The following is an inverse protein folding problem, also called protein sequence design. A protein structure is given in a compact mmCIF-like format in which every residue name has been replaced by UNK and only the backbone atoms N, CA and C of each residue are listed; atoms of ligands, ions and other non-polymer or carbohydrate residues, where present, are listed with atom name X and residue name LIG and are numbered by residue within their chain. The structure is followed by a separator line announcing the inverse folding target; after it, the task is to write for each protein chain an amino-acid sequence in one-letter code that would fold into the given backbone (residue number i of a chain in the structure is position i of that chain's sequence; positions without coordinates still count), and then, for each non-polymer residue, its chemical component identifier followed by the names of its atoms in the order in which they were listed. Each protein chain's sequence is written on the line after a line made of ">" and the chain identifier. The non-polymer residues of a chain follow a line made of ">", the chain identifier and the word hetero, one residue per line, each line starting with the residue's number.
data_IF_262296517871
#
_entry.id   IF_262296517871
#
_cell.length_a   1.000
_cell.length_b   1.000
_cell.length_c   1.000
_cell.angle_alpha   90.00
_cell.angle_beta   90.00
_cell.angle_gamma   90.00
#
_symmetry.space_group_name_H-M   'P 1'
#
loop_
_entity.id
_entity.type
_entity.pdbx_description
1 polymer ?
#
# COMPACT_ATOMS: atom_id res chain seq x y z
N UNK A 1 6.76 24.58 -14.56
CA UNK A 1 5.62 23.25 -14.96
C UNK A 1 5.86 22.34 -13.87
N UNK A 2 5.04 22.27 -12.97
CA UNK A 2 4.98 21.38 -11.89
C UNK A 2 5.34 20.58 -11.62
N UNK A 3 6.42 19.84 -11.28
CA UNK A 3 6.67 18.33 -11.39
C UNK A 3 5.78 17.90 -10.69
N UNK A 4 4.96 17.16 -11.29
CA UNK A 4 3.87 16.23 -10.99
C UNK A 4 4.46 14.73 -10.78
N UNK A 5 4.46 14.35 -9.04
CA UNK A 5 4.98 13.30 -8.50
C UNK A 5 4.35 12.38 -9.29
N UNK A 6 4.63 11.00 -8.70
CA UNK A 6 3.68 10.00 -8.98
C UNK A 6 4.69 8.97 -7.60
N UNK A 7 3.90 8.94 -6.53
CA UNK A 7 4.50 8.13 -5.75
C UNK A 7 4.41 7.08 -5.69
N UNK A 8 5.09 5.74 -5.62
CA UNK A 8 5.42 4.31 -5.50
C UNK A 8 6.05 4.29 -4.41
N UNK A 9 6.04 2.64 -4.24
CA UNK A 9 6.51 1.58 -3.35
C UNK A 9 7.59 0.33 -3.84
N UNK A 10 8.35 0.32 -3.72
CA UNK A 10 8.43 -1.25 -4.18
C UNK A 10 9.04 -1.97 -2.74
N UNK A 11 8.28 -3.12 -3.01
CA UNK A 11 8.40 -4.22 -1.87
C UNK A 11 9.39 -5.22 -2.44
N UNK A 12 10.44 -5.49 -1.90
CA UNK A 12 11.94 -6.38 -1.98
C UNK A 12 11.14 -7.80 -0.69
N UNK A 13 10.03 -8.66 -1.57
CA UNK A 13 10.00 -9.96 -0.91
C UNK A 13 11.09 -11.14 -0.38
N UNK A 14 12.34 -10.71 -1.55
CA UNK A 14 13.07 -11.68 -1.20
C UNK A 14 14.37 -11.50 0.47
N UNK A 15 14.04 -10.31 0.67
CA UNK A 15 14.73 -9.70 2.25
C UNK A 15 13.90 -9.74 3.05
N UNK A 16 12.40 -9.56 2.95
CA UNK A 16 11.33 -9.59 3.68
C UNK A 16 10.73 -10.72 5.14
N UNK A 17 11.36 -10.53 6.06
CA UNK A 17 11.68 -11.51 7.13
C UNK A 17 9.91 -11.65 7.86
N UNK A 18 9.06 -11.02 7.22
CA UNK A 18 7.52 -10.85 7.99
C UNK A 18 7.22 -10.72 9.32
N UNK A 19 8.47 -9.74 10.06
CA UNK A 19 8.48 -9.46 11.44
C UNK A 19 7.13 -7.93 11.27
N UNK A 20 5.92 -8.15 10.92
CA UNK A 20 5.36 -7.19 10.86
C UNK A 20 5.66 -5.47 11.51
N UNK A 21 7.03 -5.52 11.69
CA UNK A 21 7.32 -3.73 12.00
C UNK A 21 6.59 -2.74 10.95
N UNK A 22 6.52 -3.09 10.21
CA UNK A 22 5.76 -1.84 8.92
C UNK A 22 4.45 -1.61 9.55
N UNK A 23 3.37 -2.76 9.68
CA UNK A 23 1.94 -2.66 10.04
C UNK A 23 1.84 -2.25 11.14
N UNK A 24 2.93 -2.39 12.53
CA UNK A 24 3.05 -2.14 13.83
C UNK A 24 3.06 -0.37 13.52
N UNK A 25 4.06 -0.16 12.84
CA UNK A 25 4.89 1.39 13.20
C UNK A 25 3.34 2.01 12.39
N UNK A 26 3.04 1.51 11.04
CA UNK A 26 1.51 2.32 10.94
C UNK A 26 0.63 2.40 11.85
N UNK A 27 0.07 1.39 12.39
CA UNK A 27 -1.02 1.23 13.31
C UNK A 27 -0.54 2.41 14.38
N UNK A 28 0.18 2.60 15.11
CA UNK A 28 0.72 3.36 15.97
C UNK A 28 1.01 4.81 15.53
N UNK A 29 1.70 4.79 14.62
CA UNK A 29 1.75 6.48 13.69
C UNK A 29 0.76 7.31 13.61
N UNK A 30 -0.73 6.33 13.00
CA UNK A 30 -1.78 6.75 12.45
C UNK A 30 -2.82 6.56 13.50
N UNK A 31 -2.59 6.30 14.48
CA UNK A 31 -3.34 6.17 15.78
C UNK A 31 -4.83 5.29 15.63
N UNK A 32 -4.55 4.22 14.60
CA UNK A 32 -5.61 3.35 14.10
C UNK A 32 -6.27 2.40 15.31
N UNK A 33 -7.64 2.03 15.34
CA UNK A 33 -8.10 1.01 15.96
C UNK A 33 -7.60 -0.07 16.14
N UNK A 34 -7.71 -0.72 16.92
CA UNK A 34 -7.02 -2.04 16.96
C UNK A 34 -7.34 -3.13 15.81
N UNK A 35 -8.65 -2.98 15.22
CA UNK A 35 -9.21 -4.01 14.64
C UNK A 35 -8.68 -3.37 12.42
N UNK A 36 -8.27 -1.79 12.81
CA UNK A 36 -8.16 -1.44 11.43
C UNK A 36 -6.66 -1.42 11.18
N UNK A 37 -6.63 -2.17 10.45
CA UNK A 37 -4.87 -2.39 9.46
C UNK A 37 -5.11 -1.57 8.00
N UNK A 38 -4.16 -0.48 8.11
CA UNK A 38 -4.09 -0.40 6.81
C UNK A 38 -2.44 -0.48 5.78
N UNK A 39 -1.96 -1.70 6.31
CA UNK A 39 -0.68 -2.63 6.25
C UNK A 39 -0.60 -3.83 6.93
N UNK A 40 -0.26 -4.55 6.13
CA UNK A 40 -0.26 -6.04 6.95
C UNK A 40 0.90 -6.78 6.23
N UNK A 41 1.11 -8.03 6.57
CA UNK A 41 1.84 -8.92 5.93
C UNK A 41 1.48 -10.30 6.26
N UNK A 42 1.36 -11.29 5.06
CA UNK A 42 0.62 -11.93 4.76
C UNK A 42 1.36 -12.94 4.10
N UNK A 43 1.28 -14.48 3.88
CA UNK A 43 2.02 -15.17 3.50
C UNK A 43 2.11 -15.03 1.52
N UNK A 44 3.14 -15.75 1.37
CA UNK A 44 2.65 -15.48 -0.63
C UNK A 44 1.94 -15.84 -0.99
N UNK A 45 1.02 -17.19 -0.66
CA UNK A 45 0.28 -17.37 -1.18
C UNK A 45 -1.05 -16.98 -1.00
N UNK A 46 -0.97 -15.61 0.01
CA UNK A 46 -2.56 -15.21 0.65
C UNK A 46 -3.24 -15.53 1.77
N UNK A 47 -2.60 -16.59 2.32
CA UNK A 47 -3.34 -16.87 3.76
C UNK A 47 -2.94 -16.43 4.95
N UNK A 48 -3.53 -16.29 5.93
CA UNK A 48 -3.41 -15.53 6.90
C UNK A 48 -2.41 -16.26 7.68
N UNK A 49 -2.09 -17.62 7.52
CA UNK A 49 -1.70 -18.27 8.23
C UNK A 49 -0.05 -18.91 7.83
N UNK A 50 0.81 -18.28 8.31
CA UNK A 50 2.73 -18.61 7.63
C UNK A 50 3.10 -19.61 7.58
N UNK A 51 2.18 -20.81 6.66
CA UNK A 51 2.62 -22.28 6.66
C UNK A 51 3.89 -21.93 5.61
N UNK A 52 4.88 -22.90 6.10
CA UNK A 52 5.67 -23.28 5.00
C UNK A 52 5.82 -24.35 4.37
N UNK A 53 6.05 -23.77 2.98
CA UNK A 53 5.94 -24.84 1.95
C UNK A 53 7.31 -25.65 2.20
N UNK A 54 7.69 -26.54 0.68
CA UNK A 54 8.65 -27.13 0.37
C UNK A 54 8.51 -28.77 2.02
N UNK A 55 9.93 -29.23 1.75
CA UNK A 55 9.84 -30.50 2.53
C UNK A 55 11.40 -30.28 3.30
N UNK A 56 11.62 -30.77 4.38
CA UNK A 56 13.11 -30.60 5.08
C UNK A 56 14.12 -31.65 4.22
N UNK A 57 15.58 -30.96 3.85
CA UNK A 57 15.67 -29.96 4.64
C UNK A 57 15.52 -28.39 4.12
N UNK A 58 14.56 -28.24 2.92
CA UNK A 58 14.72 -27.07 2.60
C UNK A 58 12.89 -26.16 2.42
N UNK A 59 12.62 -25.85 3.52
CA UNK A 59 11.39 -25.07 4.07
C UNK A 59 11.48 -23.90 3.60
N UNK A 60 10.49 -23.29 2.80
CA UNK A 60 10.56 -21.92 2.15
C UNK A 60 9.26 -21.55 3.03
N UNK A 61 9.51 -20.31 3.39
CA UNK A 61 8.74 -19.65 4.04
C UNK A 61 8.87 -18.22 3.46
N UNK A 62 7.64 -17.82 2.72
CA UNK A 62 7.96 -16.16 1.80
C UNK A 62 6.71 -15.35 2.53
N UNK A 63 6.83 -14.05 2.59
CA UNK A 63 5.84 -12.95 2.91
C UNK A 63 5.70 -11.87 2.31
N UNK A 64 4.65 -11.43 2.14
CA UNK A 64 4.46 -10.39 1.30
C UNK A 64 3.18 -9.17 1.96
N UNK A 65 4.07 -8.12 2.13
CA UNK A 65 3.63 -6.89 3.18
C UNK A 65 2.47 -6.52 2.25
N UNK A 66 1.61 -5.85 2.37
CA UNK A 66 0.45 -5.36 1.74
C UNK A 66 0.15 -4.37 2.06
N UNK A 67 -0.57 -3.19 1.25
CA UNK A 67 -1.18 -1.79 1.66
C UNK A 67 -1.87 -1.43 0.52
N UNK A 68 -2.31 -0.46 0.40
CA UNK A 68 -3.19 0.27 -0.78
C UNK A 68 -2.15 0.15 -1.80
N UNK A 69 -2.52 0.37 -3.10
CA UNK A 69 -1.89 0.16 -4.00
C UNK A 69 -1.38 1.53 -4.83
N UNK A 70 -2.71 2.40 -4.42
CA UNK A 70 -2.79 3.82 -4.82
C UNK A 70 -2.81 3.95 -6.14
N UNK A 71 -3.61 3.55 -6.80
CA UNK A 71 -3.55 2.76 -8.53
C UNK A 71 -3.81 4.34 -8.73
N UNK A 72 -3.03 3.85 -10.51
CA UNK A 72 -3.45 5.31 -11.92
C UNK A 72 -5.28 4.94 -12.21
N UNK A 73 -5.27 4.13 -12.00
CA UNK A 73 -7.12 3.68 -12.61
C UNK A 73 -7.56 3.26 -11.24
N UNK A 74 -7.93 3.81 -10.47
CA UNK A 74 -8.59 3.28 -8.84
C UNK A 74 -10.10 2.98 -8.99
N UNK A 75 -10.02 1.95 -9.14
CA UNK A 75 -11.72 1.65 -8.68
C UNK A 75 -12.41 1.91 -7.53
N UNK A 76 -11.95 2.03 -6.50
CA UNK A 76 -12.52 2.26 -5.17
C UNK A 76 -12.98 4.15 -5.91
N UNK A 77 -12.09 5.30 -6.55
CA UNK A 77 -12.22 6.47 -6.65
C UNK A 77 -13.78 6.31 -7.62
N UNK A 78 -13.97 5.57 -8.87
CA UNK A 78 -14.96 5.30 -9.49
C UNK A 78 -16.12 4.73 -8.77
N UNK A 79 -15.58 4.10 -7.87
CA UNK A 79 -17.17 3.32 -7.18
C UNK A 79 -17.69 4.69 -6.48
N UNK A 80 -16.85 5.41 -5.46
CA UNK A 80 -17.37 6.10 -5.06
C UNK A 80 -18.71 7.17 -4.93
N UNK A 81 -19.98 7.06 -4.78
CA UNK A 81 -21.07 7.50 -4.84
C UNK A 81 -20.98 9.11 -4.32
N UNK A 82 -20.42 9.24 -3.66
CA UNK A 82 -20.02 10.94 -3.47
C UNK A 82 -19.17 11.92 -3.81
N UNK A 83 -18.10 11.02 -4.14
CA UNK A 83 -16.75 11.94 -4.75
C UNK A 83 -15.93 11.98 -3.65
N UNK A 84 -16.13 10.98 -2.05
CA UNK A 84 -15.32 11.19 -1.34
C UNK A 84 -13.47 10.24 -1.50
N UNK A 85 -14.07 9.84 -2.04
CA UNK A 85 -12.77 9.09 -2.23
C UNK A 85 -12.16 9.57 -3.72
N UNK A 86 -10.81 10.65 -3.58
CA UNK A 86 -10.45 11.14 -4.44
C UNK A 86 -8.68 10.97 -4.60
N UNK A 87 -8.43 10.91 -5.97
CA UNK A 87 -6.63 11.10 -6.50
C UNK A 87 -6.72 12.23 -6.55
N UNK A 88 -5.08 12.61 -5.38
CA UNK A 88 -4.23 13.42 -6.07
C UNK A 88 -3.47 14.02 -7.17
N UNK A 89 -4.16 15.10 -8.02
CA UNK A 89 -3.40 15.35 -9.08
C UNK A 89 -1.81 15.22 -9.21
N UNK A 90 -1.33 15.84 -8.11
CA UNK A 90 0.09 16.36 -7.95
C UNK A 90 1.00 15.55 -7.33
N UNK A 91 0.48 14.25 -6.57
CA UNK A 91 1.25 12.98 -6.20
C UNK A 91 0.43 11.82 -6.65
N UNK A 92 -0.58 11.75 -7.03
CA UNK A 92 -0.99 10.12 -7.15
C UNK A 92 -1.20 9.55 -6.14
N UNK A 93 -1.33 10.33 -4.97
CA UNK A 93 -2.06 9.42 -3.64
C UNK A 93 -3.38 9.57 -3.61
N UNK A 94 -4.40 8.29 -3.68
CA UNK A 94 -5.66 8.06 -3.33
C UNK A 94 -5.62 8.09 -2.06
N UNK A 95 -7.02 9.13 -1.49
CA UNK A 95 -7.23 9.45 -0.37
C UNK A 95 -8.99 9.59 -0.03
N UNK A 96 -9.46 8.97 1.24
CA UNK A 96 -10.96 9.92 1.29
C UNK A 96 -10.49 10.81 2.25
N UNK A 97 -12.05 11.70 1.85
CA UNK A 97 -12.21 12.75 2.52
C UNK A 97 -13.14 12.29 3.36
N UNK A 98 -12.97 12.51 4.68
CA UNK A 98 -14.36 12.23 5.85
C UNK A 98 -15.44 12.71 5.88
N UNK A 99 -14.87 14.16 5.71
CA UNK A 99 -16.30 15.00 5.72
C UNK A 99 -17.61 14.64 4.52
N UNK A 100 -16.53 14.48 3.60
CA UNK A 100 -17.97 13.83 2.55
C UNK A 100 -17.88 12.35 2.31
N UNK A 101 -17.46 11.76 3.08
CA UNK A 101 -17.29 10.10 3.00
C UNK A 101 -19.02 9.78 4.03
N UNK A 102 -19.78 8.87 3.63
CA UNK A 102 -20.89 8.65 4.37
C UNK A 102 -20.79 6.87 4.56
N UNK A 103 -19.66 6.33 4.68
CA UNK A 103 -19.45 5.21 4.91
C UNK A 103 -20.42 4.29 4.68
N UNK A 104 -20.33 4.05 3.13
CA UNK A 104 -21.15 3.48 2.55
C UNK A 104 -20.72 1.70 1.97
N UNK A 105 -19.14 1.75 2.20
CA UNK A 105 -18.70 0.63 1.71
C UNK A 105 -18.06 0.51 0.29
N UNK A 106 -18.88 0.90 -1.00
CA UNK A 106 -18.51 0.52 -2.07
C UNK A 106 -16.94 0.98 -2.67
N UNK A 107 -16.32 1.31 -2.02
CA UNK A 107 -14.80 1.51 -2.01
C UNK A 107 -14.14 0.43 -1.41
N UNK A 108 -14.22 -0.14 -0.53
CA UNK A 108 -14.03 -1.53 -0.20
C UNK A 108 -14.91 -2.72 -1.02
N UNK A 109 -16.25 -2.55 -1.22
CA UNK A 109 -16.49 -3.86 -2.22
C UNK A 109 -15.49 -4.16 -3.75
N UNK A 110 -14.93 -2.64 -4.31
CA UNK A 110 -14.97 -2.30 -5.42
C UNK A 110 -13.46 -2.52 -5.54
N UNK A 111 -12.35 -2.72 -4.18
CA UNK A 111 -11.03 -3.10 -4.18
C UNK A 111 -10.90 -4.38 -4.45
N UNK A 112 -9.51 -4.48 -5.31
CA UNK A 112 -9.14 -6.04 -5.57
C UNK A 112 -8.21 -6.14 -4.63
N UNK A 113 -7.43 -5.40 -3.84
CA UNK A 113 -6.35 -5.51 -2.84
C UNK A 113 -7.10 -5.69 -1.55
N UNK A 114 -8.67 -5.30 -0.76
CA UNK A 114 -9.15 -5.30 0.16
C UNK A 114 -8.26 -4.09 1.11
N UNK A 115 -7.84 -2.77 0.24
CA UNK A 115 -6.93 -1.45 1.07
C UNK A 115 -8.17 -0.49 1.84
N UNK A 116 -9.38 -0.14 1.10
CA UNK A 116 -10.16 0.55 2.08
C UNK A 116 -10.85 -0.81 3.63
N UNK A 117 -10.93 0.04 4.61
CA UNK A 117 -11.73 -0.52 5.83
C UNK A 117 -12.83 0.72 5.77
N UNK A 118 -13.61 0.23 6.94
CA UNK A 118 -14.36 1.44 7.39
C UNK A 118 -14.15 1.34 8.74
N UNK A 119 -13.82 2.51 9.32
CA UNK A 119 -13.52 2.74 10.39
C UNK A 119 -14.81 3.06 11.34
N UNK A 120 -15.46 2.29 12.31
CA UNK A 120 -16.53 2.10 13.27
C UNK A 120 -16.81 3.00 14.00
N UNK A 121 -15.58 4.24 14.54
CA UNK A 121 -16.04 4.57 15.40
C UNK A 121 -16.05 5.92 14.60
N UNK A 122 -15.82 6.45 13.17
CA UNK A 122 -16.27 7.82 12.45
C UNK A 122 -17.40 7.21 11.81
N UNK A 123 -17.51 6.46 11.08
CA UNK A 123 -18.44 5.57 10.66
C UNK A 123 -18.09 6.25 9.06
N UNK A 124 -16.51 6.16 8.93
CA UNK A 124 -16.17 6.58 7.13
C UNK A 124 -14.94 5.63 6.74
N UNK A 125 -14.65 5.42 5.53
CA UNK A 125 -13.79 4.86 4.78
C UNK A 125 -12.15 5.35 5.12
N UNK A 126 -11.49 4.45 5.87
CA UNK A 126 -10.24 4.64 5.54
C UNK A 126 -8.92 4.02 4.94
N UNK A 127 -7.62 3.89 4.59
CA UNK A 127 -6.83 3.91 4.26
C UNK A 127 -5.42 4.04 4.06
N UNK A 128 -4.54 3.39 4.06
CA UNK A 128 -3.04 3.88 3.63
C UNK A 128 -2.94 5.37 2.55
N UNK A 129 -2.38 6.25 3.12
CA UNK A 129 -1.94 7.71 2.23
C UNK A 129 -0.64 7.53 1.70
N UNK A 130 -0.30 7.08 2.18
CA UNK A 130 1.68 6.60 1.68
C UNK A 130 2.23 7.88 2.97
N UNK A 131 1.64 7.84 4.01
CA UNK A 131 1.78 8.64 5.00
C UNK A 131 2.01 10.59 4.63
N UNK A 132 0.96 10.96 3.78
CA UNK A 132 0.68 12.28 3.06
C UNK A 132 1.69 13.67 4.02
N UNK A 133 1.48 13.28 5.05
CA UNK A 133 1.97 14.42 5.78
C UNK A 133 3.55 14.74 6.24
N UNK A 134 4.00 13.32 5.45
CA UNK A 134 5.25 12.82 5.95
C UNK A 134 5.81 13.14 4.57
N UNK A 135 5.45 12.64 3.46
CA UNK A 135 5.92 12.56 2.16
C UNK A 135 5.53 13.70 1.08
N UNK A 136 4.92 14.70 1.50
CA UNK A 136 4.97 15.94 1.36
C UNK A 136 6.14 16.87 1.77
N UNK A 137 6.67 16.37 2.92
CA UNK A 137 7.74 17.37 3.31
C UNK A 137 9.02 16.50 2.86
N UNK A 138 9.08 15.54 1.95
CA UNK A 138 10.18 14.20 1.58
C UNK A 138 10.68 13.91 2.34
N UNK A 139 9.75 13.15 3.45
CA UNK A 139 10.01 11.99 4.64
C UNK A 139 9.43 10.86 4.14
N UNK A 140 10.05 9.92 4.48
CA UNK A 140 9.60 8.54 4.12
C UNK A 140 8.21 8.20 5.15
N UNK A 141 7.38 7.28 4.24
CA UNK A 141 6.52 6.82 5.02
C UNK A 141 6.83 5.90 6.15
N UNK A 142 6.27 5.91 7.79
CA UNK A 142 6.67 5.11 8.63
C UNK A 142 6.91 3.63 8.18
N UNK A 143 6.51 3.29 7.50
CA UNK A 143 6.18 1.48 7.04
C UNK A 143 8.16 1.52 6.68
N UNK A 144 8.30 2.37 5.61
CA UNK A 144 10.08 2.40 5.38
C UNK A 144 10.57 2.60 6.21
N UNK A 145 11.08 3.73 6.89
CA UNK A 145 11.59 4.02 7.99
C UNK A 145 11.60 2.76 8.80
N UNK A 146 10.83 2.44 9.60
CA UNK A 146 10.27 1.73 9.93
C UNK A 146 11.36 -0.04 10.25
N UNK A 147 11.24 -0.29 8.62
CA UNK A 147 11.72 -1.65 8.20
C UNK A 147 13.14 -2.26 8.60
N UNK A 148 13.21 -2.79 9.28
CA UNK A 148 14.77 -3.21 9.66
C UNK A 148 15.15 -3.83 8.59
N UNK A 149 14.67 -4.49 7.76
CA UNK A 149 15.63 -5.29 6.82
C UNK A 149 15.43 -4.60 5.24
N UNK A 150 15.44 -3.33 5.04
CA UNK A 150 14.94 -1.91 3.70
C UNK A 150 14.02 -2.97 2.92
N UNK A 151 13.52 -4.23 3.29
CA UNK A 151 12.30 -4.19 2.02
C UNK A 151 11.58 -3.35 1.62
N UNK A 152 11.12 -2.18 1.76
CA UNK A 152 10.48 -1.40 1.31
C UNK A 152 11.07 0.03 1.15
N UNK A 153 11.13 0.32 -0.44
CA UNK A 153 11.57 1.72 -1.11
C UNK A 153 10.85 2.54 -1.62
N UNK A 154 10.41 3.87 -1.31
CA UNK A 154 9.21 4.74 -1.53
C UNK A 154 9.90 5.93 -2.22
N UNK A 155 9.33 5.85 -3.23
CA UNK A 155 9.87 7.59 -4.14
C UNK A 155 8.85 7.92 -5.05
N UNK A 156 9.11 8.51 -5.97
CA UNK A 156 8.65 9.36 -7.06
C UNK A 156 9.05 7.80 -8.21
N UNK A 157 7.69 7.63 -8.70
CA UNK A 157 7.94 6.98 -10.36
C UNK A 157 7.82 7.73 -11.28
N UNK A 158 8.37 8.95 -11.40
CA UNK A 158 8.01 9.72 -12.57
C UNK A 158 9.86 10.67 -12.81
N UNK A 159 9.90 10.41 -11.46
CA UNK A 159 12.05 10.42 -11.24
C UNK A 159 12.68 9.54 -11.89
N UNK A 160 13.39 9.27 -13.10
CA UNK A 160 13.58 8.08 -13.49
C UNK A 160 15.67 7.85 -12.30
N UNK A 161 15.61 9.07 -12.00
CA UNK A 161 16.68 8.84 -10.76
C UNK A 161 16.42 8.24 -9.47
N UNK A 162 15.11 8.09 -9.21
CA UNK A 162 14.73 7.71 -8.01
C UNK A 162 14.85 5.88 -8.07
N UNK A 163 15.26 5.64 -6.94
CA UNK A 163 15.47 3.92 -6.92
C UNK A 163 14.25 3.36 -7.00
N UNK A 164 12.81 3.64 -6.85
CA UNK A 164 11.30 2.94 -6.90
C UNK A 164 11.50 2.95 -8.34
N UNK A 165 12.14 3.59 -9.12
CA UNK A 165 11.99 3.93 -10.82
C UNK A 165 12.88 3.04 -11.34
N UNK A 166 14.30 3.16 -10.69
CA UNK A 166 14.97 1.95 -11.33
C UNK A 166 14.14 0.48 -11.02
N UNK A 167 14.31 0.27 -9.96
CA UNK A 167 13.49 -1.04 -9.79
C UNK A 167 12.34 -1.65 -10.47
N UNK A 168 11.54 -0.87 -10.63
CA UNK A 168 10.18 -0.94 -11.69
C UNK A 168 11.06 -1.22 -12.82
N UNK A 169 11.79 -0.32 -13.81
CA UNK A 169 12.75 -0.56 -14.93
C UNK A 169 13.25 -1.61 -15.11
N UNK A 170 13.65 -2.29 -14.04
CA UNK A 170 14.70 -3.45 -13.98
C UNK A 170 13.76 -4.67 -13.78
N UNK A 171 11.96 -4.63 -13.73
CA UNK A 171 11.54 -5.75 -13.21
C UNK A 171 10.78 -5.73 -12.36
N UNK A 172 10.97 -5.11 -11.33
CA UNK A 172 9.32 -5.40 -10.60
C UNK A 172 8.23 -5.28 -10.58
N UNK A 173 7.13 -6.12 -10.29
CA UNK A 173 5.81 -6.45 -10.92
C UNK A 173 4.97 -5.99 -10.01
N UNK A 174 3.80 -5.62 -10.54
CA UNK A 174 2.62 -5.28 -9.79
C UNK A 174 1.98 -6.48 -9.54
N UNK A 175 1.24 -6.70 -7.96
CA UNK A 175 0.15 -7.71 -7.86
C UNK A 175 -0.99 -7.76 -8.40
N UNK A 176 -1.52 -8.74 -8.93
CA UNK A 176 -2.77 -8.55 -9.30
C UNK A 176 -3.09 -7.62 -10.74
N UNK A 177 -1.67 -7.85 -11.82
CA UNK A 177 -1.82 -6.67 -12.78
C UNK A 177 -3.22 -7.02 -13.83
N UNK A 178 -4.18 -8.15 -13.49
CA UNK A 178 -5.07 -8.23 -14.49
C UNK A 178 -6.12 -7.69 -14.02
N UNK A 179 -6.44 -7.16 -12.80
CA UNK A 179 -7.41 -6.38 -11.99
C UNK A 179 -7.65 -5.09 -13.09
N UNK A 180 -6.71 -4.51 -13.51
CA UNK A 180 -6.85 -3.21 -14.36
C UNK A 180 -6.68 -1.86 -13.97
N UNK A 181 -6.42 -2.07 -12.68
CA UNK A 181 -5.98 -1.00 -11.65
C UNK A 181 -4.55 -0.09 -12.00
N UNK A 182 -4.28 -0.37 -12.95
CA UNK A 182 -2.52 0.39 -12.71
C UNK A 182 -2.20 0.60 -11.16
N UNK A 183 -1.54 -0.43 -10.46
CA UNK A 183 -0.83 -0.76 -9.46
C UNK A 183 0.58 0.48 -9.25
N UNK A 184 0.51 1.09 -8.40
CA UNK A 184 1.24 1.74 -7.83
C UNK A 184 2.83 0.83 -6.95
N UNK A 185 2.36 0.64 -6.55
CA UNK A 185 3.04 -0.46 -5.70
C UNK A 185 3.70 -1.71 -6.25
N UNK A 186 4.87 -2.26 -6.07
CA UNK A 186 5.35 -3.15 -7.17
C UNK A 186 6.22 -4.22 -6.30
N UNK A 187 6.52 -5.67 -6.64
CA UNK A 187 7.19 -6.17 -6.00
C UNK A 187 8.60 -7.11 -6.98
N UNK A 188 9.33 -7.27 -6.08
CA UNK A 188 10.34 -8.17 -6.09
C UNK A 188 10.46 -9.25 -5.47
N UNK A 189 10.37 -10.63 -6.40
CA UNK A 189 9.79 -11.91 -5.72
C UNK A 189 10.89 -13.10 -5.85
#
# INVERSE_FOLDING_TARGET
>A
MADNKRFGMVIDTTVCVGCQTCAVSCNVSHELPSDVLWSHVMSFDGDEVYQPTGTFPAPVLKFRPTLCNHCDNPACVAACPTGAMVKDPETGIVSPDPEVCIGCGSCVAACPYGAPVINEETSTSTKCTFCKVRSSKGQEPFCVAACPANARIFGDLNDPDSEVAKLVAAGAEPWQPEAGTEPCVFYIA
#
